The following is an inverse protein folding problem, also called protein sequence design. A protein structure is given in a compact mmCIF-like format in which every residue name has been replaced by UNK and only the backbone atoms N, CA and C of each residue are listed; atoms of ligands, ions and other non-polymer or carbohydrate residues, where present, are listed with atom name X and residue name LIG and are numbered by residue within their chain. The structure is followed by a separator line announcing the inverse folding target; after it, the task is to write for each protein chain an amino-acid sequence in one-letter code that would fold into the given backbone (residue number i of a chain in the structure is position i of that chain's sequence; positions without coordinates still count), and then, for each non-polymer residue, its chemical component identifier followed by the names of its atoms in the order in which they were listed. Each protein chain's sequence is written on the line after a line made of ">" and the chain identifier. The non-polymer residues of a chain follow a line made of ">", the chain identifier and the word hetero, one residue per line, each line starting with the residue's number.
data_IF_742215475973
#
_entry.id   IF_742215475973
#
_cell.length_a   1.000
_cell.length_b   1.000
_cell.length_c   1.000
_cell.angle_alpha   90.00
_cell.angle_beta   90.00
_cell.angle_gamma   90.00
#
_symmetry.space_group_name_H-M   'P 1'
#
loop_
_entity.id
_entity.type
_entity.pdbx_description
1 polymer ?
#
# COMPACT_ATOMS: atom_id res chain seq x y z
N UNK A 1 57.36 62.93 -57.49
CA UNK A 1 55.95 62.71 -58.01
C UNK A 1 55.88 61.18 -58.20
N UNK A 2 55.28 60.20 -57.22
CA UNK A 2 53.93 59.13 -57.62
C UNK A 2 53.70 58.82 -56.06
N UNK A 3 52.71 58.79 -55.69
CA UNK A 3 51.87 58.37 -54.47
C UNK A 3 51.66 56.76 -54.83
N UNK A 4 52.03 55.84 -54.15
CA UNK A 4 51.64 54.57 -53.97
C UNK A 4 50.61 54.11 -52.38
N UNK A 5 49.41 53.91 -52.67
CA UNK A 5 49.24 53.87 -51.74
C UNK A 5 48.51 52.34 -50.77
N UNK A 6 49.45 51.97 -49.54
CA UNK A 6 49.54 50.84 -48.98
C UNK A 6 48.10 50.22 -49.20
N UNK A 7 47.77 49.60 -49.22
CA UNK A 7 46.33 48.60 -48.44
C UNK A 7 46.61 47.32 -47.60
N UNK A 8 46.57 47.32 -46.41
CA UNK A 8 46.81 46.70 -45.15
C UNK A 8 45.78 45.66 -45.08
N UNK A 9 45.64 44.58 -45.67
CA UNK A 9 44.52 43.51 -45.51
C UNK A 9 44.63 43.13 -44.34
N UNK A 10 43.68 43.60 -43.02
CA UNK A 10 43.18 42.97 -41.96
C UNK A 10 42.60 41.64 -42.15
N UNK A 11 43.48 40.47 -41.45
CA UNK A 11 43.26 39.10 -41.41
C UNK A 11 42.06 39.06 -40.29
N UNK A 12 41.08 39.04 -39.92
CA UNK A 12 40.30 38.79 -38.92
C UNK A 12 40.21 37.11 -38.63
N UNK A 13 41.27 36.84 -37.73
CA UNK A 13 41.15 35.48 -37.58
C UNK A 13 40.13 35.29 -36.54
N UNK A 14 38.94 34.46 -37.15
CA UNK A 14 37.82 33.83 -36.13
C UNK A 14 38.50 32.62 -35.15
N UNK A 15 39.06 32.22 -34.00
CA UNK A 15 39.27 31.43 -33.26
C UNK A 15 37.22 30.95 -32.93
N UNK A 16 37.39 29.85 -34.25
CA UNK A 16 36.57 29.03 -33.81
C UNK A 16 36.12 28.36 -32.61
N UNK A 17 36.05 28.81 -30.79
CA UNK A 17 36.04 27.42 -29.78
C UNK A 17 34.82 26.35 -30.19
N UNK A 18 35.28 25.08 -30.14
CA UNK A 18 34.14 24.49 -30.53
C UNK A 18 33.60 23.90 -29.16
N UNK A 19 32.61 24.54 -29.32
CA UNK A 19 31.16 24.42 -28.25
C UNK A 19 31.04 22.50 -28.21
N UNK A 20 32.00 22.23 -27.47
CA UNK A 20 31.95 20.48 -26.87
C UNK A 20 30.67 20.75 -26.26
N UNK A 21 29.18 20.84 -27.21
CA UNK A 21 28.15 20.22 -26.37
C UNK A 21 27.95 18.59 -25.77
N UNK A 22 28.25 18.43 -24.47
CA UNK A 22 28.66 17.32 -23.87
C UNK A 22 26.41 17.03 -24.19
N UNK A 23 26.30 16.49 -25.21
CA UNK A 23 25.16 15.30 -25.09
C UNK A 23 25.43 15.04 -24.03
N UNK A 24 24.72 15.70 -22.60
CA UNK A 24 24.25 14.67 -21.46
C UNK A 24 23.46 13.21 -22.28
N UNK A 25 23.95 12.25 -21.91
CA UNK A 25 23.32 10.93 -22.67
C UNK A 25 22.21 11.22 -21.44
N UNK A 26 20.58 11.06 -22.43
CA UNK A 26 19.51 10.82 -21.67
C UNK A 26 19.61 9.71 -20.67
N UNK A 27 19.25 9.90 -19.03
CA UNK A 27 19.98 8.88 -18.48
C UNK A 27 18.50 7.80 -18.78
N UNK A 28 18.44 6.58 -19.16
CA UNK A 28 17.44 5.37 -19.33
C UNK A 28 16.45 5.80 -18.30
N UNK A 29 15.07 5.97 -18.84
CA UNK A 29 13.90 5.87 -17.83
C UNK A 29 14.30 4.79 -17.33
N UNK A 30 13.92 5.04 -15.82
CA UNK A 30 13.97 3.96 -15.16
C UNK A 30 12.43 3.08 -15.11
N UNK A 31 12.62 1.96 -14.52
CA UNK A 31 11.22 1.37 -15.14
C UNK A 31 10.70 0.20 -13.62
N UNK A 32 9.29 0.44 -13.39
CA UNK A 32 8.87 -0.15 -12.23
C UNK A 32 7.78 -0.97 -12.08
N UNK A 33 7.71 -2.22 -12.08
CA UNK A 33 6.31 -3.07 -11.74
C UNK A 33 5.73 -2.71 -11.14
N UNK A 34 4.06 -1.98 -10.87
CA UNK A 34 3.57 -2.30 -9.63
C UNK A 34 2.50 -3.29 -9.83
N UNK A 35 2.33 -4.06 -8.70
CA UNK A 35 1.53 -5.58 -8.86
C UNK A 35 0.79 -5.43 -7.52
N UNK A 36 -0.98 -5.61 -7.55
CA UNK A 36 -1.32 -5.58 -6.77
C UNK A 36 -2.68 -6.35 -6.92
N UNK A 37 -3.75 -7.26 -6.36
CA UNK A 37 -4.83 -7.55 -6.06
C UNK A 37 -5.88 -6.87 -6.47
N UNK A 38 -5.72 -5.44 -5.87
CA UNK A 38 -6.70 -4.58 -6.07
C UNK A 38 -6.47 -4.04 -7.37
N UNK A 39 -7.07 -2.65 -7.33
CA UNK A 39 -6.89 -1.40 -8.24
C UNK A 39 -6.11 -0.56 -8.53
N UNK A 40 -4.95 -0.40 -9.08
CA UNK A 40 -3.83 0.33 -9.40
C UNK A 40 -4.05 1.75 -10.05
N UNK A 41 -4.81 2.70 -9.80
CA UNK A 41 -5.51 3.89 -10.80
C UNK A 41 -4.29 4.58 -11.01
N UNK A 42 -4.39 5.39 -12.32
CA UNK A 42 -2.83 6.37 -12.44
C UNK A 42 -3.92 7.54 -12.12
N UNK A 43 -4.91 7.78 -11.88
CA UNK A 43 -5.68 9.49 -11.97
C UNK A 43 -5.55 10.15 -10.45
N UNK A 44 -5.13 9.44 -9.29
CA UNK A 44 -4.55 10.32 -8.27
C UNK A 44 -2.99 9.92 -7.70
N UNK A 45 -2.60 11.16 -7.56
CA UNK A 45 -1.10 10.75 -7.51
C UNK A 45 -0.98 11.06 -5.91
N UNK A 46 -1.03 9.42 -4.86
CA UNK A 46 -0.64 9.61 -3.85
C UNK A 46 0.22 9.36 -3.20
N UNK A 47 0.67 10.27 -1.95
CA UNK A 47 1.47 10.20 -1.03
C UNK A 47 3.05 9.14 -1.72
N UNK A 48 2.85 7.79 -2.29
CA UNK A 48 4.19 7.38 -2.83
C UNK A 48 4.65 7.69 -3.74
N UNK A 49 3.87 8.79 -4.87
CA UNK A 49 4.03 9.36 -5.94
C UNK A 49 4.79 11.02 -5.35
N UNK A 50 4.60 11.26 -4.84
CA UNK A 50 4.87 12.99 -4.42
C UNK A 50 5.97 12.82 -3.62
N UNK A 51 6.23 11.36 -2.78
CA UNK A 51 7.78 11.55 -2.06
C UNK A 51 8.91 10.75 -3.73
N UNK A 52 8.18 9.80 -4.25
CA UNK A 52 9.21 9.78 -5.96
C UNK A 52 9.26 11.18 -6.64
N UNK A 53 8.54 12.25 -6.27
CA UNK A 53 8.85 13.28 -7.32
C UNK A 53 10.01 13.58 -6.33
N UNK A 54 9.71 13.77 -5.34
CA UNK A 54 10.48 14.72 -4.39
C UNK A 54 12.13 14.48 -4.50
N UNK A 55 12.23 12.65 -4.75
CA UNK A 55 13.28 11.91 -4.58
C UNK A 55 14.40 12.33 -6.43
N UNK A 56 13.05 13.59 -7.09
CA UNK A 56 13.94 13.44 -8.46
C UNK A 56 13.51 12.28 -9.70
N UNK A 57 12.63 11.31 -9.08
CA UNK A 57 11.57 10.07 -10.12
C UNK A 57 10.06 10.79 -10.59
N UNK A 58 10.32 11.25 -11.55
CA UNK A 58 9.07 11.78 -12.46
C UNK A 58 8.54 10.67 -13.51
N UNK A 59 7.24 9.90 -12.69
CA UNK A 59 6.79 9.53 -14.24
C UNK A 59 6.72 10.04 -15.49
N UNK A 60 6.64 9.62 -16.70
CA UNK A 60 6.80 9.75 -17.95
C UNK A 60 8.15 10.96 -18.26
N UNK A 61 8.99 10.86 -17.66
CA UNK A 61 10.13 11.68 -18.20
C UNK A 61 11.18 11.15 -17.24
N UNK A 62 11.51 10.35 -16.69
CA UNK A 62 12.80 9.57 -15.97
C UNK A 62 12.23 8.03 -15.35
N UNK A 63 11.04 8.44 -15.64
CA UNK A 63 10.19 7.36 -14.62
C UNK A 63 9.24 6.31 -15.32
N UNK A 64 9.42 5.02 -15.89
CA UNK A 64 8.18 4.62 -16.29
C UNK A 64 7.60 3.54 -15.01
N UNK A 65 5.99 3.47 -14.89
CA UNK A 65 5.28 2.64 -14.00
C UNK A 65 4.59 1.72 -14.67
N UNK A 66 5.10 0.18 -14.89
CA UNK A 66 3.92 -0.60 -15.41
C UNK A 66 2.89 -1.34 -14.55
N UNK A 67 1.79 -0.90 -14.56
CA UNK A 67 0.42 -1.07 -13.53
C UNK A 67 0.04 -2.34 -13.75
N UNK A 68 0.04 -3.36 -12.69
CA UNK A 68 -1.08 -4.47 -12.82
C UNK A 68 -1.94 -5.03 -11.64
N UNK A 69 -3.10 -4.46 -11.72
CA UNK A 69 -4.19 -4.56 -10.63
C UNK A 69 -5.17 -5.53 -11.06
N UNK A 70 -5.31 -6.18 -9.93
CA UNK A 70 -6.22 -7.30 -10.49
C UNK A 70 -7.63 -7.27 -10.60
N UNK A 71 -7.95 -5.97 -9.73
CA UNK A 71 -9.52 -5.66 -9.44
C UNK A 71 -10.34 -6.14 -8.56
N UNK A 72 -9.52 -6.77 -7.49
CA UNK A 72 -10.08 -7.81 -6.70
C UNK A 72 -10.10 -8.92 -7.62
N UNK A 73 -9.38 -9.51 -8.09
CA UNK A 73 -9.68 -10.59 -8.55
C UNK A 73 -8.15 -11.34 -8.38
N UNK A 74 -7.82 -11.87 -6.98
CA UNK A 74 -6.51 -12.30 -6.52
C UNK A 74 -6.13 -13.56 -7.45
N UNK A 75 -7.15 -14.81 -7.94
CA UNK A 75 -6.21 -15.63 -8.74
C UNK A 75 -5.53 -15.35 -9.81
N UNK A 76 -5.75 -13.87 -10.54
CA UNK A 76 -5.13 -13.67 -11.81
C UNK A 76 -3.93 -12.69 -11.76
N UNK A 77 -3.38 -12.84 -10.13
CA UNK A 77 -2.17 -11.79 -9.57
C UNK A 77 -1.19 -12.64 -9.97
N UNK A 78 -0.76 -13.95 -10.03
CA UNK A 78 -0.05 -15.08 -11.08
C UNK A 78 0.16 -14.58 -12.11
N UNK A 79 -0.62 -14.46 -13.08
CA UNK A 79 -0.36 -14.20 -14.24
C UNK A 79 0.05 -12.96 -14.23
N UNK A 80 -0.51 -11.88 -14.05
CA UNK A 80 -0.21 -10.29 -14.31
C UNK A 80 1.50 -10.50 -13.32
N UNK A 81 2.15 -10.86 -12.31
CA UNK A 81 3.10 -11.05 -11.57
C UNK A 81 4.43 -11.75 -13.18
N UNK A 82 4.04 -12.31 -14.04
CA UNK A 82 4.73 -13.25 -14.95
C UNK A 82 4.67 -12.15 -16.49
N UNK A 83 3.47 -11.42 -16.18
CA UNK A 83 3.72 -10.23 -17.58
C UNK A 83 4.48 -9.29 -17.13
N UNK A 84 4.70 -8.81 -15.76
CA UNK A 84 5.31 -7.78 -15.44
C UNK A 84 7.02 -8.44 -15.20
N UNK A 85 6.96 -9.51 -14.96
CA UNK A 85 8.48 -9.89 -15.47
C UNK A 85 9.12 -9.75 -16.92
N UNK A 86 8.02 -9.95 -17.87
CA UNK A 86 8.48 -10.31 -19.07
C UNK A 86 8.71 -8.40 -19.49
N UNK A 87 8.40 -7.88 -19.29
CA UNK A 87 9.07 -5.83 -19.42
C UNK A 87 10.00 -5.69 -19.22
N UNK A 88 10.98 -6.19 -18.45
CA UNK A 88 11.98 -6.32 -17.51
C UNK A 88 12.08 -5.09 -16.75
N UNK A 89 11.10 -4.85 -15.88
CA UNK A 89 11.09 -3.43 -14.94
C UNK A 89 12.79 -3.47 -13.91
N UNK A 90 13.49 -2.84 -13.59
CA UNK A 90 14.70 -2.33 -12.77
C UNK A 90 14.19 -2.94 -11.32
N UNK A 91 12.61 -2.87 -10.92
CA UNK A 91 11.77 -3.43 -9.85
C UNK A 91 10.69 -3.52 -10.04
N UNK A 92 10.45 -4.16 -9.08
CA UNK A 92 8.92 -5.04 -9.11
C UNK A 92 8.45 -4.24 -7.33
N UNK A 93 7.62 -3.18 -7.35
CA UNK A 93 6.56 -2.89 -6.49
C UNK A 93 5.70 -3.79 -5.87
N UNK A 94 5.11 -4.46 -4.94
CA UNK A 94 3.75 -5.31 -4.55
C UNK A 94 3.36 -4.56 -3.46
N UNK A 95 1.91 -4.70 -3.22
CA UNK A 95 0.64 -3.63 -2.33
C UNK A 95 0.27 -5.43 -2.12
N UNK A 96 0.40 -5.89 -0.67
CA UNK A 96 -0.37 -7.08 -0.31
C UNK A 96 0.32 -8.40 -0.45
N UNK A 97 -0.19 -9.18 0.83
CA UNK A 97 0.73 -10.88 1.06
C UNK A 97 0.76 -11.63 -0.69
N UNK A 98 -0.54 -11.75 -1.34
CA UNK A 98 -0.69 -11.82 -2.73
C UNK A 98 0.12 -11.54 -3.70
N UNK A 99 0.20 -10.01 -3.79
CA UNK A 99 1.53 -9.92 -5.26
C UNK A 99 2.80 -9.89 -4.57
N UNK A 100 2.88 -10.35 -3.37
CA UNK A 100 4.37 -10.59 -2.54
C UNK A 100 4.82 -11.97 -2.93
N UNK A 101 4.36 -13.00 -2.88
CA UNK A 101 4.06 -14.12 -2.91
C UNK A 101 3.80 -14.49 -4.29
N UNK A 102 3.24 -14.04 -5.71
CA UNK A 102 3.14 -14.17 -6.86
C UNK A 102 4.56 -13.40 -7.29
N UNK A 103 5.01 -12.03 -7.07
CA UNK A 103 6.28 -11.82 -7.47
C UNK A 103 7.27 -12.20 -7.36
N UNK A 104 7.69 -12.66 -5.91
CA UNK A 104 8.68 -13.70 -5.12
C UNK A 104 9.03 -15.04 -5.95
N UNK A 105 7.63 -15.72 -6.63
CA UNK A 105 7.45 -16.95 -6.96
C UNK A 105 8.00 -17.11 -8.78
N UNK A 106 7.21 -15.52 -9.66
CA UNK A 106 8.02 -15.00 -10.71
C UNK A 106 9.59 -14.68 -11.16
N UNK A 107 10.22 -14.02 -10.41
CA UNK A 107 11.61 -13.89 -10.87
C UNK A 107 12.62 -14.23 -9.08
N UNK A 108 13.79 -14.64 -8.79
CA UNK A 108 14.45 -14.55 -8.09
C UNK A 108 15.87 -13.64 -8.51
N UNK A 109 15.73 -12.57 -9.06
CA UNK A 109 17.02 -11.36 -10.16
C UNK A 109 16.00 -10.30 -9.92
N UNK A 110 14.96 -9.73 -10.58
CA UNK A 110 14.43 -8.70 -10.30
C UNK A 110 14.26 -8.44 -8.77
N UNK A 111 14.73 -7.01 -8.69
CA UNK A 111 14.60 -6.57 -7.02
C UNK A 111 12.92 -6.13 -6.89
N UNK A 112 12.76 -6.73 -5.63
CA UNK A 112 10.81 -6.86 -5.24
C UNK A 112 10.97 -5.48 -4.01
N UNK A 113 10.02 -4.77 -3.76
CA UNK A 113 9.63 -4.22 -2.25
C UNK A 113 8.33 -4.50 -2.17
N UNK A 114 8.37 -5.24 -1.39
CA UNK A 114 6.95 -5.97 -0.77
C UNK A 114 6.66 -5.31 0.30
N UNK A 115 5.34 -4.74 0.10
CA UNK A 115 4.57 -4.70 1.11
C UNK A 115 3.75 -5.92 1.84
N UNK A 116 3.61 -6.16 3.12
CA UNK A 116 2.91 -7.17 3.68
C UNK A 116 2.69 -7.05 5.04
N UNK A 117 2.08 -8.06 5.86
CA UNK A 117 1.79 -8.15 6.71
C UNK A 117 2.74 -8.63 7.78
N UNK A 118 3.58 -9.74 7.63
CA UNK A 118 4.79 -10.24 8.11
C UNK A 118 5.31 -11.20 6.88
N UNK A 119 6.36 -10.27 6.65
CA UNK A 119 7.45 -10.93 5.47
C UNK A 119 7.86 -12.29 5.69
N UNK A 120 8.43 -12.24 7.01
CA UNK A 120 9.02 -13.60 7.39
C UNK A 120 8.33 -14.85 7.74
N UNK A 121 7.18 -14.34 8.33
CA UNK A 121 6.01 -15.71 8.32
C UNK A 121 5.81 -15.97 6.46
N UNK A 122 5.65 -14.98 5.97
CA UNK A 122 5.04 -15.16 4.72
C UNK A 122 6.27 -16.17 3.93
N UNK A 123 7.13 -16.20 4.70
CA UNK A 123 8.62 -16.20 3.63
C UNK A 123 9.32 -15.74 2.63
N UNK A 124 8.50 -14.50 2.73
CA UNK A 124 9.28 -14.05 1.21
C UNK A 124 10.87 -13.25 1.79
N UNK A 125 11.41 -13.34 3.00
CA UNK A 125 12.57 -13.34 3.49
C UNK A 125 12.65 -13.80 4.18
N UNK A 126 14.62 -13.90 4.92
CA UNK A 126 14.69 -14.79 5.85
C UNK A 126 14.77 -14.26 7.41
N UNK A 127 15.20 -12.67 7.47
CA UNK A 127 15.08 -12.06 8.55
C UNK A 127 14.50 -10.51 8.09
N UNK A 128 13.65 -9.66 9.52
CA UNK A 128 13.74 -8.30 8.86
C UNK A 128 14.83 -7.74 8.72
N UNK A 129 15.93 -7.73 9.50
CA UNK A 129 17.19 -7.16 9.43
C UNK A 129 18.12 -7.45 8.37
N UNK A 130 17.92 -8.63 8.06
CA UNK A 130 18.92 -8.97 6.76
C UNK A 130 17.89 -10.01 5.77
N UNK A 131 17.24 -9.24 5.05
CA UNK A 131 16.13 -10.05 4.31
C UNK A 131 17.32 -11.63 3.08
N UNK A 132 18.28 -10.57 2.55
CA UNK A 132 18.89 -11.68 1.86
C UNK A 132 18.26 -11.57 0.30
N UNK A 133 18.83 -12.32 -0.25
CA UNK A 133 18.31 -12.54 -1.97
C UNK A 133 17.54 -11.13 -2.26
N UNK A 134 16.96 -11.03 -3.13
CA UNK A 134 16.10 -9.69 -4.40
C UNK A 134 14.86 -9.29 -3.56
N UNK A 135 14.58 -9.48 -2.13
CA UNK A 135 13.29 -8.83 -1.43
C UNK A 135 13.49 -7.79 -0.32
N UNK A 136 13.35 -7.14 -0.36
CA UNK A 136 13.28 -6.06 0.87
C UNK A 136 11.90 -5.60 0.95
N UNK A 137 11.54 -5.02 1.93
CA UNK A 137 10.20 -3.38 1.77
C UNK A 137 9.45 -3.32 3.24
N UNK A 138 8.78 -3.28 3.15
CA UNK A 138 7.75 -3.03 4.67
C UNK A 138 6.99 -3.64 4.88
N UNK A 139 6.77 -4.08 6.34
CA UNK A 139 5.90 -4.66 7.22
C UNK A 139 5.42 -3.60 7.90
N UNK A 140 3.32 -4.59 7.79
CA UNK A 140 2.77 -3.78 8.13
C UNK A 140 2.21 -3.85 9.65
N UNK A 141 2.83 -5.24 10.62
CA UNK A 141 2.57 -5.51 12.02
C UNK A 141 1.47 -5.96 11.82
N UNK A 142 0.65 -6.27 11.15
CA UNK A 142 -0.67 -6.24 11.39
C UNK A 142 -0.95 -7.48 12.37
N UNK A 143 -0.16 -8.37 13.14
CA UNK A 143 -1.29 -9.31 13.77
C UNK A 143 -1.34 -8.25 15.08
N UNK A 144 -0.21 -7.49 15.60
CA UNK A 144 -0.22 -6.69 16.62
C UNK A 144 -1.24 -6.05 16.59
N UNK A 145 -1.34 -4.90 15.80
CA UNK A 145 -2.34 -4.28 15.37
C UNK A 145 -3.91 -4.90 15.47
N UNK A 146 -4.12 -5.75 14.79
CA UNK A 146 -5.45 -6.50 14.87
C UNK A 146 -5.84 -7.06 16.45
N UNK A 147 -5.21 -6.93 17.29
CA UNK A 147 -5.58 -7.29 19.04
C UNK A 147 -5.65 -5.69 19.54
N UNK A 148 -5.53 -4.85 19.19
CA UNK A 148 -5.72 -3.23 19.53
C UNK A 148 -6.85 -2.83 18.73
N UNK A 149 -7.18 -3.62 17.46
CA UNK A 149 -8.63 -2.96 17.02
C UNK A 149 -9.49 -4.10 17.78
N UNK A 150 -9.38 -4.74 17.89
CA UNK A 150 -10.74 -5.63 18.71
C UNK A 150 -10.66 -4.75 20.17
N UNK A 151 -9.88 -4.58 20.97
CA UNK A 151 -9.63 -3.10 22.24
C UNK A 151 -10.33 -2.38 21.62
N UNK A 152 -9.92 -1.30 20.74
CA UNK A 152 -10.47 -0.60 20.70
C UNK A 152 -12.11 -0.67 20.35
N UNK A 153 -12.58 -1.58 19.36
CA UNK A 153 -14.09 -2.15 19.52
C UNK A 153 -14.64 -2.99 20.46
N UNK A 154 -14.30 -3.10 21.69
CA UNK A 154 -14.64 -3.41 23.03
C UNK A 154 -14.79 -1.99 23.77
N UNK A 155 -13.94 -1.29 23.57
CA UNK A 155 -14.44 0.12 23.93
C UNK A 155 -15.21 0.92 23.28
N UNK A 156 -15.27 1.19 22.23
CA UNK A 156 -16.77 1.85 21.39
C UNK A 156 -18.12 0.45 21.64
N UNK A 157 -17.51 -0.38 21.55
CA UNK A 157 -18.85 -1.53 21.81
C UNK A 157 -18.92 -2.48 22.82
N UNK A 158 -19.68 -2.00 24.15
CA UNK A 158 -18.76 -3.27 25.09
C UNK A 158 -19.60 -4.17 25.37
N UNK A 159 -20.63 -3.70 24.67
CA UNK A 159 -21.93 -5.15 24.62
C UNK A 159 -21.69 -6.26 23.73
N UNK A 160 -20.76 -5.78 22.70
CA UNK A 160 -20.31 -6.37 21.30
C UNK A 160 -19.75 -7.96 21.99
N UNK A 161 -20.33 -9.08 21.51
CA UNK A 161 -19.74 -10.39 21.50
C UNK A 161 -19.83 -11.09 20.12
N UNK A 162 -20.43 -10.66 19.10
CA UNK A 162 -20.16 -11.21 17.77
C UNK A 162 -19.90 -10.29 16.81
N UNK A 163 -18.43 -10.66 16.25
CA UNK A 163 -17.36 -9.64 15.33
C UNK A 163 -17.52 -10.11 13.96
N UNK A 164 -18.12 -9.79 12.68
CA UNK A 164 -17.56 -10.13 11.32
C UNK A 164 -16.48 -9.57 10.75
N UNK A 165 -16.15 -10.73 9.89
CA UNK A 165 -15.00 -10.22 9.15
C UNK A 165 -14.60 -11.14 7.96
N UNK A 166 -14.85 -10.32 6.73
CA UNK A 166 -14.31 -10.53 5.44
C UNK A 166 -12.72 -10.57 5.42
N UNK A 167 -12.53 -12.22 4.75
CA UNK A 167 -11.28 -12.14 4.46
C UNK A 167 -11.28 -13.13 2.90
N UNK A 168 -9.83 -12.55 2.59
CA UNK A 168 -9.40 -12.85 0.98
C UNK A 168 -8.70 -14.32 1.02
N UNK A 169 -9.61 -15.10 0.41
CA UNK A 169 -9.30 -16.63 0.41
C UNK A 169 -7.62 -17.16 -0.17
N UNK A 170 -7.30 -16.22 -1.30
CA UNK A 170 -6.45 -16.09 -2.08
C UNK A 170 -4.98 -15.37 -0.82
N UNK A 171 -5.70 -14.60 0.19
CA UNK A 171 -3.95 -14.24 0.60
C UNK A 171 -3.95 -15.37 1.96
N UNK A 172 -3.09 -16.25 1.84
CA UNK A 172 -2.12 -17.17 2.16
C UNK A 172 -2.16 -16.78 3.46
N UNK A 173 -1.77 -15.23 3.97
CA UNK A 173 -1.16 -14.75 5.39
C UNK A 173 -2.21 -15.13 5.95
N UNK A 174 -3.77 -14.61 5.90
CA UNK A 174 -4.65 -14.81 6.72
C UNK A 174 -4.93 -16.62 7.25
N UNK A 175 -4.00 -17.58 6.92
CA UNK A 175 -4.70 -18.92 7.23
C UNK A 175 -2.85 -18.52 8.37
N UNK A 176 -1.86 -18.43 7.84
CA UNK A 176 -0.75 -18.02 8.65
C UNK A 176 -0.79 -17.26 10.26
N UNK A 177 -1.74 -16.17 10.20
CA UNK A 177 -2.19 -15.67 11.68
C UNK A 177 -3.99 -15.77 12.58
N UNK A 178 -4.44 -17.08 11.34
CA UNK A 178 -6.09 -16.84 12.39
C UNK A 178 -5.88 -17.64 13.35
N UNK A 179 -5.27 -18.63 13.55
CA UNK A 179 -4.81 -18.87 15.19
C UNK A 179 -4.47 -17.56 16.23
N UNK A 180 -3.78 -16.63 15.82
CA UNK A 180 -3.20 -15.32 16.26
C UNK A 180 -4.46 -14.64 16.74
N UNK A 181 -5.37 -14.50 15.78
CA UNK A 181 -6.69 -13.96 15.82
C UNK A 181 -7.67 -14.10 16.58
N UNK A 182 -7.66 -15.28 16.70
CA UNK A 182 -8.82 -16.56 17.43
C UNK A 182 -8.37 -15.97 18.82
N UNK A 183 -7.01 -16.96 19.34
CA UNK A 183 -6.62 -16.27 20.40
C UNK A 183 -7.15 -14.99 20.94
N UNK A 184 -6.78 -13.92 20.03
CA UNK A 184 -7.68 -12.35 20.36
C UNK A 184 -8.51 -12.28 20.43
N UNK A 185 -9.62 -13.09 19.62
CA UNK A 185 -10.80 -12.59 20.08
C UNK A 185 -11.55 -13.41 21.24
N UNK A 186 -10.87 -14.71 21.57
CA UNK A 186 -10.73 -15.39 22.94
C UNK A 186 -10.59 -14.44 24.24
N UNK A 187 -9.20 -13.90 24.29
CA UNK A 187 -9.42 -12.96 24.99
C UNK A 187 -10.26 -12.39 25.61
N UNK A 188 -10.75 -11.65 24.57
CA UNK A 188 -11.75 -10.61 24.85
C UNK A 188 -13.14 -11.07 24.65
N UNK A 189 -13.15 -11.70 24.96
CA UNK A 189 -14.83 -12.99 25.21
C UNK A 189 -15.65 -12.22 23.73
N UNK A 190 -15.20 -12.13 22.46
CA UNK A 190 -15.69 -12.26 21.17
C UNK A 190 -15.48 -13.71 20.37
N UNK A 191 -16.40 -13.67 19.54
CA UNK A 191 -17.09 -14.47 18.82
C UNK A 191 -16.39 -13.75 17.32
N UNK A 192 -15.58 -14.76 16.34
CA UNK A 192 -15.56 -14.26 15.20
C UNK A 192 -16.17 -14.74 14.50
N UNK A 193 -17.18 -14.29 13.30
CA UNK A 193 -17.52 -14.74 11.67
C UNK A 193 -16.64 -14.23 11.18
N UNK A 194 -15.97 -15.15 10.24
CA UNK A 194 -15.46 -14.94 9.43
C UNK A 194 -16.14 -15.58 8.06
N UNK A 195 -16.00 -14.94 7.35
CA UNK A 195 -16.88 -15.14 5.62
C UNK A 195 -15.52 -14.76 4.69
N UNK A 196 -15.27 -16.39 4.21
CA UNK A 196 -14.05 -16.26 2.65
C UNK A 196 -14.97 -15.84 1.48
N UNK A 197 -14.08 -15.04 0.89
CA UNK A 197 -14.45 -14.60 -0.56
C UNK A 197 -13.18 -14.94 -1.41
N UNK A 198 -13.34 -14.91 -2.77
CA UNK A 198 -12.09 -15.31 -3.56
C UNK A 198 -12.21 -14.17 -4.65
N UNK A 199 -13.17 -13.24 -4.82
CA UNK A 199 -13.32 -12.28 -5.90
C UNK A 199 -14.28 -10.83 -4.97
N UNK A 200 -14.15 -9.58 -5.42
CA UNK A 200 -14.44 -8.70 -5.01
C UNK A 200 -15.89 -8.28 -5.18
N UNK A 201 -16.97 -8.95 -6.41
CA UNK A 201 -18.25 -8.76 -6.49
C UNK A 201 -19.09 -10.12 -5.63
N UNK A 202 -18.24 -10.26 -4.44
CA UNK A 202 -18.78 -11.28 -3.78
C UNK A 202 -18.93 -10.26 -2.23
N UNK A 203 -18.46 -9.67 -1.91
CA UNK A 203 -18.02 -7.98 -1.01
C UNK A 203 -19.80 -8.13 -0.44
N UNK A 204 -20.58 -8.00 -1.43
CA UNK A 204 -22.76 -7.50 -1.04
C UNK A 204 -22.90 -8.51 -0.07
N UNK A 205 -22.30 -9.85 -0.59
CA UNK A 205 -23.04 -11.02 0.02
C UNK A 205 -22.97 -11.38 1.25
N UNK A 206 -21.60 -11.38 1.20
CA UNK A 206 -20.38 -11.57 2.53
C UNK A 206 -20.49 -10.38 3.53
N UNK A 207 -21.47 -9.16 3.06
CA UNK A 207 -21.60 -7.94 4.28
C UNK A 207 -22.92 -8.66 4.79
N UNK A 208 -23.64 -8.95 3.74
CA UNK A 208 -25.18 -9.58 3.85
C UNK A 208 -25.19 -10.50 4.85
N UNK A 209 -24.29 -11.57 4.79
CA UNK A 209 -24.27 -12.57 5.64
C UNK A 209 -23.65 -12.52 7.01
N UNK A 210 -22.95 -12.00 7.31
CA UNK A 210 -22.06 -11.29 8.49
C UNK A 210 -23.51 -10.62 9.23
N UNK A 211 -24.17 -9.72 8.54
CA UNK A 211 -25.44 -9.00 9.11
C UNK A 211 -26.33 -9.83 10.16
N UNK A 212 -26.58 -10.80 8.96
CA UNK A 212 -27.71 -12.04 9.28
C UNK A 212 -27.56 -13.06 10.18
N UNK A 213 -25.79 -13.16 10.41
CA UNK A 213 -25.41 -13.66 11.36
C UNK A 213 -25.24 -12.89 12.50
N UNK A 214 -25.96 -12.12 12.85
CA UNK A 214 -26.13 -10.81 14.03
C UNK A 214 -24.72 -10.02 14.54
N UNK A 215 -23.74 -10.43 13.55
CA UNK A 215 -22.42 -9.39 14.05
C UNK A 215 -23.06 -7.95 14.62
N UNK A 216 -22.35 -7.68 15.55
CA UNK A 216 -22.23 -6.02 16.32
C UNK A 216 -21.64 -5.47 15.39
N UNK A 217 -20.55 -5.88 14.64
CA UNK A 217 -19.61 -5.07 14.35
C UNK A 217 -18.99 -5.34 13.09
N UNK A 218 -18.01 -5.10 12.10
CA UNK A 218 -17.46 -5.13 10.77
C UNK A 218 -16.46 -5.03 11.26
N UNK A 219 -15.12 -6.00 11.16
CA UNK A 219 -13.70 -5.47 10.48
C UNK A 219 -13.32 -5.68 9.52
N UNK A 220 -12.64 -4.61 8.93
CA UNK A 220 -11.95 -4.81 7.50
C UNK A 220 -10.19 -4.54 7.31
N UNK A 221 -9.78 -5.90 6.66
CA UNK A 221 -8.64 -5.67 6.51
C UNK A 221 -7.99 -4.87 6.23
N UNK A 222 -6.87 -4.46 6.21
CA UNK A 222 -5.54 -4.22 5.35
C UNK A 222 -5.35 -4.94 4.00
N UNK A 223 -6.05 -5.21 3.06
CA UNK A 223 -6.25 -6.17 1.89
C UNK A 223 -6.42 -5.11 0.85
N UNK A 224 -5.49 -5.22 -0.46
CA UNK A 224 -6.08 -4.52 -1.60
C UNK A 224 -7.21 -4.32 -2.50
N UNK A 225 -7.45 -5.51 -2.40
CA UNK A 225 -9.30 -5.76 -2.74
C UNK A 225 -9.73 -4.87 -1.95
N UNK A 226 -10.51 -5.41 -0.58
CA UNK A 226 -11.11 -4.61 0.36
C UNK A 226 -10.40 -2.86 0.48
N UNK A 227 -9.46 -2.75 0.27
CA UNK A 227 -8.89 -0.96 0.01
C UNK A 227 -9.51 -0.46 -1.25
N UNK A 228 -9.91 -1.40 -2.38
CA UNK A 228 -10.07 -0.85 -3.69
C UNK A 228 -11.65 -0.67 -3.41
N UNK A 229 -12.29 -1.66 -2.71
CA UNK A 229 -14.01 -1.54 -2.73
C UNK A 229 -14.49 -0.74 -1.25
N UNK A 230 -13.56 0.62 -1.11
CA UNK A 230 -13.87 0.43 0.21
C UNK A 230 -15.17 1.48 1.02
N UNK A 231 -15.40 2.53 -0.88
CA UNK A 231 -16.26 3.08 -0.59
C UNK A 231 -18.15 2.45 -0.81
N UNK A 232 -18.17 0.70 -1.23
CA UNK A 232 -18.93 0.00 -1.29
C UNK A 232 -18.83 -0.74 0.17
N UNK A 233 -17.76 -0.88 0.59
CA UNK A 233 -17.53 -1.72 1.81
C UNK A 233 -18.48 -0.95 3.36
N UNK A 234 -18.17 0.93 3.15
CA UNK A 234 -18.91 1.29 3.67
C UNK A 234 -20.17 1.82 3.86
N UNK A 235 -21.03 1.85 2.30
CA UNK A 235 -21.91 1.81 2.38
C UNK A 235 -22.89 0.87 2.81
N UNK A 236 -22.42 -0.59 2.19
CA UNK A 236 -23.11 -1.58 2.85
C UNK A 236 -23.43 -2.00 4.29
N UNK A 237 -22.03 -1.51 4.99
CA UNK A 237 -21.98 -1.41 6.43
C UNK A 237 -22.98 -0.83 7.34
N UNK A 238 -23.09 0.79 6.48
CA UNK A 238 -24.04 1.40 7.05
C UNK A 238 -25.73 0.87 6.79
N UNK A 239 -25.70 0.61 5.51
CA UNK A 239 -27.23 0.13 5.05
C UNK A 239 -27.37 -1.19 6.00
N UNK A 240 -26.77 -2.05 6.50
CA UNK A 240 -26.60 -3.15 7.64
C UNK A 240 -26.16 -2.91 9.48
N UNK A 241 -26.32 -1.67 9.33
CA UNK A 241 -26.19 -0.94 10.94
C UNK A 241 -24.75 -1.77 11.37
N UNK A 242 -24.07 -1.90 10.68
CA UNK A 242 -22.81 -2.33 10.82
C UNK A 242 -21.75 -1.58 11.62
N UNK A 243 -21.14 -1.39 12.61
CA UNK A 243 -20.22 -0.56 12.75
C UNK A 243 -18.91 -1.00 12.60
N UNK A 244 -17.90 -0.22 11.40
CA UNK A 244 -16.71 -1.09 10.40
C UNK A 244 -15.61 -0.21 11.79
N UNK A 245 -14.68 -1.48 11.74
CA UNK A 245 -13.44 -1.17 12.04
C UNK A 245 -12.34 -1.64 11.22
N UNK A 246 -11.36 -0.58 10.71
CA UNK A 246 -10.68 -0.79 9.51
C UNK A 246 -9.10 -0.57 9.59
N UNK A 247 -8.32 -1.04 8.91
CA UNK A 247 -7.04 -0.56 8.65
C UNK A 247 -6.48 1.19 8.21
N UNK A 248 -6.04 1.83 8.37
CA UNK A 248 -5.77 3.12 7.13
C UNK A 248 -6.86 3.99 7.42
N UNK A 249 -6.36 5.10 7.28
CA UNK A 249 -7.12 6.91 7.45
C UNK A 249 -8.07 6.43 5.87
N UNK A 250 -7.68 6.09 4.71
CA UNK A 250 -8.48 5.94 3.70
C UNK A 250 -10.02 5.20 3.94
N UNK A 251 -10.15 4.53 4.74
CA UNK A 251 -11.42 3.81 5.51
C UNK A 251 -12.51 4.58 5.84
N UNK A 252 -12.33 5.58 6.92
CA UNK A 252 -12.87 6.28 7.46
C UNK A 252 -13.13 7.55 6.20
N UNK A 253 -12.49 7.83 5.68
CA UNK A 253 -12.50 8.98 4.65
C UNK A 253 -13.75 8.57 3.65
N UNK A 254 -13.52 7.37 3.36
CA UNK A 254 -14.67 6.67 2.33
C UNK A 254 -15.95 6.41 3.06
N UNK A 255 -16.20 6.73 4.57
CA UNK A 255 -17.14 6.40 4.61
C UNK A 255 -17.07 5.31 5.96
N UNK A 256 -16.76 4.57 6.19
CA UNK A 256 -16.36 3.78 7.76
C UNK A 256 -16.23 4.53 8.62
N UNK A 257 -16.57 3.69 9.52
CA UNK A 257 -16.39 4.61 11.16
C UNK A 257 -15.33 5.00 11.90
N UNK A 258 -14.48 4.32 11.84
CA UNK A 258 -13.16 4.41 12.23
C UNK A 258 -11.90 3.16 11.43
N UNK A 259 -10.79 3.75 11.74
CA UNK A 259 -9.61 2.92 11.47
C UNK A 259 -8.05 3.20 12.94
N UNK A 260 -7.94 2.55 12.67
CA UNK A 260 -6.05 2.08 13.53
C UNK A 260 -5.45 1.35 12.62
N UNK A 261 -4.46 2.14 12.40
CA UNK A 261 -3.05 1.59 11.71
C UNK A 261 -1.76 2.92 11.70
N UNK A 262 -1.01 1.93 11.05
CA UNK A 262 0.35 3.21 10.34
C UNK A 262 -0.31 4.44 9.85
N UNK A 263 0.37 5.46 10.03
CA UNK A 263 0.22 6.95 9.47
C UNK A 263 0.88 6.25 8.29
N UNK A 264 -0.07 6.66 6.88
CA UNK A 264 -0.14 6.31 5.63
C UNK A 264 0.83 7.15 5.04
N UNK A 265 1.31 8.65 5.40
CA UNK A 265 2.14 9.17 4.40
C UNK A 265 3.31 9.07 4.93
N UNK A 266 3.93 8.71 6.48
CA UNK A 266 5.13 7.83 6.70
C UNK A 266 5.88 6.97 6.29
N UNK A 267 4.68 5.93 5.43
CA UNK A 267 5.01 4.82 4.88
C UNK A 267 5.25 5.12 3.53
N UNK A 268 4.16 5.49 2.97
CA UNK A 268 4.67 5.86 1.53
C UNK A 268 6.05 6.51 1.46
N UNK A 269 6.67 7.27 1.89
CA UNK A 269 7.44 8.04 2.04
C UNK A 269 8.82 7.31 2.17
N UNK A 270 9.10 6.22 3.10
CA UNK A 270 9.72 5.24 3.27
C UNK A 270 9.70 3.88 2.75
N UNK A 271 8.52 3.48 2.01
CA UNK A 271 8.62 3.06 0.67
C UNK A 271 9.47 3.48 -0.45
N UNK A 272 9.12 4.91 -1.11
CA UNK A 272 9.91 5.62 -1.42
C UNK A 272 11.53 6.06 -1.71
N UNK A 273 11.94 6.02 -0.49
CA UNK A 273 13.52 6.06 -0.01
C UNK A 273 13.53 4.56 -0.12
N UNK A 274 13.31 3.27 -0.32
CA UNK A 274 13.52 1.91 -0.55
C UNK A 274 13.37 1.79 -2.12
N UNK A 275 12.79 2.50 -2.30
CA UNK A 275 12.46 2.29 -4.10
C UNK A 275 13.38 3.24 -4.73
N UNK A 276 13.96 4.12 -4.18
CA UNK A 276 15.16 4.97 -4.98
C UNK A 276 16.49 4.46 -4.57
N UNK A 277 16.34 3.77 -3.54
CA UNK A 277 18.14 2.84 -3.13
C UNK A 277 18.18 2.44 -3.97
N UNK A 278 17.15 1.46 -4.26
CA UNK A 278 17.47 0.16 -5.16
C UNK A 278 17.89 0.75 -6.82
N UNK A 279 17.22 1.83 -7.33
CA UNK A 279 17.15 2.65 -8.42
C UNK A 279 18.73 2.98 -8.48
N UNK A 280 19.25 3.26 -7.69
CA UNK A 280 20.66 3.80 -7.60
C UNK A 280 21.56 2.93 -7.56
N UNK A 281 21.41 1.83 -7.17
CA UNK A 281 22.42 0.52 -6.71
C UNK A 281 22.22 -0.14 -6.09
N UNK A 282 21.60 0.24 -5.15
CA UNK A 282 21.23 -0.72 -4.02
C UNK A 282 20.84 -2.21 -3.96
N UNK A 283 21.56 -3.41 -3.55
CA UNK A 283 20.81 -4.47 -3.38
C UNK A 283 20.19 -4.71 -2.17
N UNK A 284 18.83 -5.33 -2.80
CA UNK A 284 17.75 -5.56 -1.96
C UNK A 284 18.10 -6.53 -0.52
N UNK A 285 18.68 -7.25 -0.78
CA UNK A 285 18.84 -8.44 0.32
C UNK A 285 19.89 -7.44 1.61
N UNK A 286 20.58 -6.27 1.34
CA UNK A 286 21.04 -5.62 2.08
C UNK A 286 20.21 -4.39 2.82
N UNK A 287 19.26 -4.31 2.22
CA UNK A 287 18.11 -3.33 3.02
C UNK A 287 17.18 -3.92 4.28
N UNK A 288 17.40 -3.42 5.24
CA UNK A 288 16.62 -4.10 5.92
C UNK A 288 14.72 -3.45 5.73
N UNK A 289 14.00 -4.60 6.18
CA UNK A 289 12.55 -4.22 6.32
C UNK A 289 12.11 -3.32 7.31
N UNK A 290 11.61 -2.25 7.08
CA UNK A 290 11.28 -0.92 8.04
C UNK A 290 9.58 -1.62 8.33
N UNK A 291 9.34 -0.87 9.34
CA UNK A 291 8.32 -1.04 9.93
C UNK A 291 7.60 0.55 10.26
N UNK A 292 6.14 0.46 10.43
CA UNK A 292 5.85 1.21 11.32
C UNK A 292 5.95 2.04 12.76
N UNK A 293 6.47 3.15 13.22
CA UNK A 293 6.75 3.59 14.24
C UNK A 293 5.95 4.38 14.68
N UNK A 294 4.80 5.13 14.10
CA UNK A 294 3.67 5.72 14.39
C UNK A 294 2.00 5.21 14.07
N UNK A 295 1.42 5.58 14.53
CA UNK A 295 0.07 4.70 14.50
C UNK A 295 -1.10 5.59 14.70
N UNK A 296 -2.06 5.98 14.00
CA UNK A 296 -3.14 7.04 13.98
C UNK A 296 -4.73 6.18 14.11
N UNK A 297 -5.66 6.27 15.50
CA UNK A 297 -6.94 6.27 15.67
C UNK A 297 -7.54 7.21 14.75
N UNK A 298 -8.52 7.20 14.02
CA UNK A 298 -9.36 8.24 12.89
C UNK A 298 -10.63 7.88 13.14
N UNK A 299 -11.49 8.65 13.22
CA UNK A 299 -13.22 8.27 13.34
C UNK A 299 -13.83 9.39 12.40
N UNK A 300 -14.58 8.73 11.67
CA UNK A 300 -15.51 9.50 10.68
C UNK A 300 -16.53 9.68 12.04
N UNK A 301 -17.28 11.43 11.96
CA UNK A 301 -18.47 11.53 12.97
C UNK A 301 -19.61 11.25 12.11
N UNK A 302 -19.86 11.63 10.54
CA UNK A 302 -20.89 11.18 10.30
C UNK A 302 -21.05 9.95 10.37
N UNK A 303 -20.35 9.10 10.09
CA UNK A 303 -20.56 7.94 10.38
C UNK A 303 -21.30 6.93 11.55
N UNK A 304 -20.54 7.63 12.71
CA UNK A 304 -21.23 7.50 14.17
C UNK A 304 -22.26 7.98 14.19
N UNK A 305 -22.47 9.26 13.94
CA UNK A 305 -24.02 10.14 14.07
C UNK A 305 -25.28 8.91 13.39
N UNK A 306 -25.36 8.43 12.07
CA UNK A 306 -25.82 7.80 11.09
C UNK A 306 -25.91 6.23 11.82
N UNK A 307 -24.76 5.69 12.58
CA UNK A 307 -25.46 4.42 13.34
C UNK A 307 -26.02 4.41 14.85
N UNK A 308 -26.15 6.14 15.19
CA UNK A 308 -26.54 6.56 16.56
C UNK A 308 -25.42 5.75 17.54
N UNK A 309 -24.29 5.98 17.39
CA UNK A 309 -23.30 5.58 18.11
C UNK A 309 -22.78 6.66 18.75
N UNK A 310 -22.59 7.07 20.30
CA UNK A 310 -21.64 7.68 21.16
C UNK A 310 -20.52 7.08 21.20
N UNK A 311 -19.48 8.16 20.56
CA UNK A 311 -17.88 7.32 20.63
C UNK A 311 -17.40 7.66 22.05
N UNK A 312 -17.33 7.27 22.88
CA UNK A 312 -16.59 6.64 23.89
C UNK A 312 -15.39 8.29 24.52
N UNK A 313 -14.96 9.44 25.38
CA UNK A 313 -14.38 10.32 25.63
C UNK A 313 -12.92 10.12 25.38
N UNK A 314 -12.51 8.90 25.64
CA UNK A 314 -11.13 8.08 26.38
C UNK A 314 -10.87 7.54 24.23
N UNK A 315 -12.01 7.72 23.91
CA UNK A 315 -11.46 7.10 21.93
C UNK A 315 -11.13 8.82 21.56
N UNK A 316 -12.10 9.78 21.94
CA UNK A 316 -12.29 10.62 21.18
C UNK A 316 -11.07 11.78 21.78
N UNK A 317 -10.26 11.57 22.77
CA UNK A 317 -9.02 12.18 23.14
C UNK A 317 -8.01 11.39 22.36
N UNK A 318 -8.05 10.44 22.06
CA UNK A 318 -6.44 10.00 21.18
C UNK A 318 -7.40 9.69 19.52
N UNK A 319 -7.89 10.03 19.52
CA UNK A 319 -8.61 9.95 17.41
C UNK A 319 -8.36 11.56 17.28
N UNK A 320 -8.05 11.06 15.95
CA UNK A 320 -8.36 12.40 15.07
C UNK A 320 -9.74 11.96 14.32
N UNK A 321 -10.62 13.19 14.83
CA UNK A 321 -11.95 13.16 14.46
C UNK A 321 -12.21 14.05 13.00
N UNK A 322 -12.22 13.42 11.67
CA UNK A 322 -12.42 13.80 10.61
C UNK A 322 -13.29 15.12 10.47
N UNK A 323 -13.19 15.70 9.36
CA UNK A 323 -13.64 17.29 9.41
C UNK A 323 -15.16 16.92 9.12
N UNK A 324 -16.43 17.24 9.53
CA UNK A 324 -17.71 16.46 8.97
C UNK A 324 -18.14 17.67 7.86
#
# INVERSE_FOLDING_TARGET
>A
MDRRTFFGAATIACLGSPFVVRAQKAKEARRIGMLSAGTLSTSEPGPFYEAMRELGWIEGENLIIERRGAAGKSEAVPALAAELVRVHPDLIWTDGAVAGIAAKNATTTIPIVAISGDPVRLGLVSSMSHPGGNITGWSTIAPELAVKRLEILRELIPSATRVGEIVDRANRYWYEVKKDYERAFASLKLQPHFVEITVADAIPGAITEIANGRADALIVRGDPMFGSNREQIARLALQHALPTIAEGRRMPEAGQLLSYGAVGGAAARRIASIVDRILRGAKPGDIPIEQPTEFELVINPKTAKALALTIPQSLQLRAEVLKG
#
